data_IF_610480113676
#
_entry.id   IF_610480113676
#
_cell.length_a   1.000
_cell.length_b   1.000
_cell.length_c   1.000
_cell.angle_alpha   90.00
_cell.angle_beta   90.00
_cell.angle_gamma   90.00
#
_symmetry.space_group_name_H-M   'P 1'
#
loop_
_entity.id
_entity.type
_entity.pdbx_description
1 polymer ?
#
# COMPACT_ATOMS: atom_id res chain seq x y z
N UNK A 1 -6.39 -87.15 14.11
CA UNK A 1 -5.31 -86.64 14.38
C UNK A 1 -5.52 -84.97 14.22
N UNK A 2 -5.51 -84.10 15.51
CA UNK A 2 -6.33 -83.09 15.46
C UNK A 2 -5.92 -81.45 14.57
N UNK A 3 -6.67 -80.99 14.09
CA UNK A 3 -6.13 -79.33 13.63
C UNK A 3 -5.80 -78.76 14.54
N UNK A 4 -4.83 -78.01 13.88
CA UNK A 4 -4.18 -76.29 15.06
C UNK A 4 -4.78 -75.42 14.25
N UNK A 5 -4.86 -74.24 15.05
CA UNK A 5 -5.52 -73.12 14.57
C UNK A 5 -4.65 -72.09 14.10
N UNK A 6 -5.58 -71.33 13.31
CA UNK A 6 -4.96 -70.10 12.48
C UNK A 6 -4.63 -69.04 13.47
N UNK A 7 -3.73 -68.06 13.00
CA UNK A 7 -3.43 -66.72 14.23
C UNK A 7 -4.25 -65.86 13.07
N UNK A 8 -5.43 -65.00 13.76
CA UNK A 8 -5.73 -63.58 12.98
C UNK A 8 -4.93 -62.66 13.39
N UNK A 9 -4.39 -61.46 12.63
CA UNK A 9 -4.28 -60.23 12.36
C UNK A 9 -3.84 -60.02 11.07
N UNK A 10 -4.73 -59.68 10.03
CA UNK A 10 -4.41 -58.59 9.09
C UNK A 10 -4.22 -57.27 9.93
N UNK A 11 -3.18 -56.55 10.05
CA UNK A 11 -3.44 -55.23 10.63
C UNK A 11 -3.65 -54.44 9.34
N UNK A 12 -5.15 -54.29 9.67
CA UNK A 12 -6.06 -53.14 9.27
C UNK A 12 -5.61 -51.84 9.62
N UNK A 13 -4.60 -51.05 9.19
CA UNK A 13 -4.23 -49.90 9.22
C UNK A 13 -5.51 -49.28 8.99
N UNK A 14 -6.01 -48.30 9.78
CA UNK A 14 -7.24 -46.95 9.48
C UNK A 14 -6.40 -46.42 8.35
N UNK A 15 -7.68 -46.31 7.38
CA UNK A 15 -7.76 -45.28 6.54
C UNK A 15 -7.31 -44.09 6.79
N UNK A 16 -6.36 -43.33 7.09
CA UNK A 16 -6.20 -41.72 6.71
C UNK A 16 -6.97 -41.02 5.80
N UNK A 17 -7.77 -40.77 6.21
CA UNK A 17 -9.02 -39.71 5.54
C UNK A 17 -8.14 -38.88 5.37
N UNK A 18 -7.08 -38.30 4.57
CA UNK A 18 -6.18 -37.12 4.58
C UNK A 18 -6.26 -36.95 3.47
N UNK A 19 -7.61 -35.95 3.52
CA UNK A 19 -8.13 -34.72 3.12
C UNK A 19 -8.61 -33.56 4.13
N UNK A 20 -7.09 -32.90 3.99
CA UNK A 20 -7.57 -31.77 4.84
C UNK A 20 -8.50 -30.94 4.37
N UNK A 21 -9.18 -30.17 5.87
CA UNK A 21 -9.93 -29.28 4.93
C UNK A 21 -9.35 -28.32 4.21
N UNK A 22 -9.80 -28.11 3.32
CA UNK A 22 -9.61 -27.12 2.01
C UNK A 22 -9.09 -25.98 2.99
N UNK A 23 -7.90 -25.36 2.74
CA UNK A 23 -7.77 -24.20 3.20
C UNK A 23 -8.88 -23.28 2.06
N UNK A 24 -9.60 -22.80 3.19
CA UNK A 24 -10.49 -21.86 2.17
C UNK A 24 -9.37 -20.59 1.86
N UNK A 25 -9.12 -19.58 1.08
CA UNK A 25 -8.01 -18.56 0.98
C UNK A 25 -8.53 -18.00 2.17
N UNK A 26 -7.61 -18.34 2.88
CA UNK A 26 -7.45 -17.17 4.29
C UNK A 26 -7.21 -15.85 3.33
N UNK A 27 -8.91 -14.73 4.15
CA UNK A 27 -8.98 -13.35 3.60
C UNK A 27 -7.80 -12.80 4.06
N UNK A 28 -6.52 -12.78 3.35
CA UNK A 28 -5.01 -12.18 3.68
C UNK A 28 -5.53 -10.81 3.31
N UNK A 29 -6.36 -10.08 3.52
CA UNK A 29 -6.39 -8.88 3.88
C UNK A 29 -7.24 -8.69 5.72
N UNK A 30 -5.73 -9.75 6.59
CA UNK A 30 -5.36 -8.96 7.47
C UNK A 30 -5.22 -7.97 7.83
N UNK A 31 -6.21 -6.61 8.28
CA UNK A 31 -5.49 -4.66 8.00
C UNK A 31 -4.51 -4.58 8.70
N UNK A 32 -3.78 -4.83 7.49
CA UNK A 32 -2.44 -4.24 8.03
C UNK A 32 -2.65 -2.60 8.55
N UNK A 33 -2.64 -2.92 9.93
CA UNK A 33 -2.42 -1.63 10.53
C UNK A 33 -0.90 -1.19 11.05
N UNK A 34 -0.65 -0.24 9.65
CA UNK A 34 0.56 0.75 10.19
C UNK A 34 0.50 1.77 11.12
N UNK A 35 1.82 1.93 11.62
CA UNK A 35 1.49 3.06 12.27
C UNK A 35 1.30 4.28 11.36
N UNK A 36 1.50 5.57 12.00
CA UNK A 36 1.46 6.83 10.73
C UNK A 36 2.71 7.15 10.28
N UNK A 37 4.05 6.99 11.22
CA UNK A 37 5.35 7.20 10.77
C UNK A 37 5.12 5.56 9.12
N UNK A 38 5.13 4.49 9.28
CA UNK A 38 5.04 3.71 8.25
C UNK A 38 4.05 3.50 7.49
N UNK A 39 3.17 4.69 7.61
CA UNK A 39 1.77 4.50 6.46
C UNK A 39 2.46 5.97 5.83
N UNK A 40 3.27 7.10 6.21
CA UNK A 40 4.01 8.00 5.91
C UNK A 40 5.37 7.77 4.86
N UNK A 41 6.02 6.95 5.41
CA UNK A 41 7.09 6.35 4.69
C UNK A 41 6.64 5.70 3.40
N UNK A 42 5.52 4.60 3.56
CA UNK A 42 4.94 3.74 2.73
C UNK A 42 4.32 4.46 1.66
N UNK A 43 3.75 5.98 1.85
CA UNK A 43 3.22 6.11 0.88
C UNK A 43 4.25 7.56 -0.17
N UNK A 44 5.15 7.25 0.39
CA UNK A 44 6.43 8.17 0.05
C UNK A 44 7.08 7.52 -0.73
N UNK A 45 7.04 5.97 -0.89
CA UNK A 45 7.97 4.48 -0.97
C UNK A 45 6.73 4.91 -2.41
N UNK A 46 5.83 4.58 -2.85
CA UNK A 46 4.81 4.31 -3.20
C UNK A 46 4.92 5.53 -4.62
N UNK A 47 4.83 6.43 -4.06
CA UNK A 47 4.64 7.56 -5.50
C UNK A 47 5.71 7.81 -6.05
N UNK A 48 7.42 7.41 -4.63
CA UNK A 48 8.50 7.18 -5.91
C UNK A 48 8.65 5.94 -6.83
N UNK A 49 8.05 5.15 -6.72
CA UNK A 49 7.76 3.87 -7.38
C UNK A 49 6.76 4.09 -8.88
N UNK A 50 5.45 5.18 -8.62
CA UNK A 50 4.87 5.90 -9.30
C UNK A 50 5.85 6.52 -10.09
N UNK A 51 6.49 7.45 -9.69
CA UNK A 51 7.42 8.06 -11.09
C UNK A 51 8.29 7.79 -11.39
N UNK A 52 9.01 6.64 -10.95
CA UNK A 52 10.22 5.81 -11.85
C UNK A 52 9.46 4.91 -12.67
N UNK A 53 7.92 3.68 -12.55
CA UNK A 53 7.74 3.49 -13.75
C UNK A 53 7.04 4.16 -14.61
N UNK A 54 6.47 5.40 -14.09
CA UNK A 54 6.07 6.45 -15.13
C UNK A 54 6.86 6.77 -16.46
N UNK A 55 8.02 7.08 -15.92
CA UNK A 55 9.22 7.02 -16.46
C UNK A 55 10.03 6.22 -17.25
N UNK A 56 9.92 4.66 -16.81
CA UNK A 56 10.32 3.53 -17.33
C UNK A 56 9.26 3.26 -18.61
N UNK A 57 8.11 4.16 -18.63
CA UNK A 57 7.29 3.36 -19.49
C UNK A 57 7.06 4.65 -20.97
N UNK A 58 7.69 6.12 -19.99
CA UNK A 58 7.86 6.58 -21.03
C UNK A 58 8.91 6.39 -21.83
N UNK A 59 9.80 6.32 -21.18
CA UNK A 59 11.34 5.55 -22.35
C UNK A 59 10.94 4.51 -23.31
N UNK A 60 10.31 3.42 -22.74
CA UNK A 60 9.88 2.40 -23.46
C UNK A 60 9.08 2.48 -24.64
N UNK A 61 8.10 3.45 -24.43
CA UNK A 61 7.19 3.85 -25.71
C UNK A 61 8.03 5.07 -26.28
N UNK A 62 9.47 5.62 -26.33
CA UNK A 62 9.63 6.39 -27.00
C UNK A 62 10.71 5.21 -27.55
N UNK A 63 11.32 4.39 -27.51
CA UNK A 63 12.31 3.24 -27.99
C UNK A 63 11.06 2.48 -28.75
N UNK A 64 10.27 1.71 -28.25
CA UNK A 64 9.02 1.14 -29.24
C UNK A 64 8.77 1.76 -30.00
N UNK A 65 8.57 3.26 -30.15
CA UNK A 65 8.17 4.36 -31.25
C UNK A 65 9.34 4.04 -32.48
N UNK A 66 10.76 4.73 -32.28
CA UNK A 66 11.61 4.57 -32.85
C UNK A 66 11.55 3.15 -33.48
N UNK A 67 11.92 1.88 -32.70
CA UNK A 67 11.96 1.05 -33.33
C UNK A 67 10.91 -0.10 -34.28
N UNK A 68 9.75 0.43 -34.02
CA UNK A 68 8.67 0.09 -34.92
C UNK A 68 8.06 -1.08 -34.10
N UNK A 69 8.15 -0.90 -32.98
CA UNK A 69 7.99 -2.15 -32.01
C UNK A 69 6.43 -1.97 -31.47
N UNK A 70 5.54 -2.90 -30.53
CA UNK A 70 4.70 -2.66 -30.05
C UNK A 70 4.66 -1.52 -29.04
N UNK A 71 4.28 -0.05 -28.70
CA UNK A 71 3.91 0.46 -27.52
C UNK A 71 3.34 -0.39 -26.25
N UNK A 72 4.57 -0.69 -25.58
CA UNK A 72 4.03 -1.05 -23.75
C UNK A 72 2.84 0.08 -23.37
N UNK A 73 1.84 -0.42 -22.54
CA UNK A 73 0.51 0.23 -21.66
C UNK A 73 1.10 0.77 -20.16
N UNK A 74 -0.02 0.87 -19.75
CA UNK A 74 0.46 1.05 -17.97
C UNK A 74 -0.06 0.21 -17.21
N UNK A 75 -0.19 -0.85 -17.72
CA UNK A 75 -0.89 -2.09 -16.94
C UNK A 75 0.59 -3.01 -17.12
N UNK A 76 1.09 -2.97 -17.94
CA UNK A 76 2.88 -3.52 -18.40
C UNK A 76 3.43 -3.44 -17.65
N UNK A 77 3.29 -1.89 -17.04
CA UNK A 77 4.13 -1.45 -15.60
C UNK A 77 3.48 -1.24 -14.57
N UNK A 78 2.42 -2.01 -14.32
CA UNK A 78 1.39 -1.98 -13.42
C UNK A 78 1.44 -0.76 -12.38
N UNK A 79 1.23 0.05 -13.16
CA UNK A 79 0.70 1.99 -12.70
C UNK A 79 -0.26 1.57 -11.94
N UNK A 80 -1.58 0.74 -12.71
CA UNK A 80 -2.92 1.08 -12.28
C UNK A 80 -2.64 0.18 -10.25
N UNK A 81 -2.49 -1.00 -10.45
CA UNK A 81 -2.01 -1.68 -9.39
C UNK A 81 -1.31 -0.82 -8.13
N UNK A 82 -0.46 -0.34 -8.73
CA UNK A 82 -0.03 0.66 -7.26
C UNK A 82 -0.67 1.48 -6.72
N UNK A 83 -0.66 2.67 -7.94
CA UNK A 83 -2.59 3.12 -7.52
C UNK A 83 -3.39 2.60 -6.82
N UNK A 84 -4.08 2.16 -7.27
CA UNK A 84 -5.14 1.02 -6.34
C UNK A 84 -4.86 0.92 -5.08
N UNK A 85 -3.18 0.58 -4.98
CA UNK A 85 -2.84 0.58 -3.35
C UNK A 85 -2.61 1.46 -2.68
N UNK A 86 -2.52 2.52 -3.22
CA UNK A 86 -2.03 3.34 -2.71
C UNK A 86 -3.59 4.32 -1.63
N UNK A 87 -4.66 4.21 -2.94
CA UNK A 87 -5.68 4.54 -2.82
C UNK A 87 -6.33 3.86 -1.60
N UNK A 88 -6.06 2.26 -1.20
CA UNK A 88 -6.53 1.61 -0.51
C UNK A 88 -5.75 1.86 1.11
N UNK A 89 -4.95 2.30 1.07
CA UNK A 89 -3.67 2.33 2.44
C UNK A 89 -4.87 3.72 2.65
N UNK A 90 -4.85 4.87 1.63
CA UNK A 90 -5.42 6.25 2.11
C UNK A 90 -6.80 6.13 3.00
N UNK A 91 -7.22 4.99 2.45
CA UNK A 91 -8.63 5.00 3.04
C UNK A 91 -8.51 3.83 3.85
N UNK A 92 -7.66 3.57 4.52
CA UNK A 92 -7.50 2.49 5.46
C UNK A 92 -7.34 3.54 6.84
N UNK A 93 -6.76 4.78 6.64
CA UNK A 93 -6.12 5.59 7.34
C UNK A 93 -7.35 6.34 7.99
N UNK A 94 -8.41 6.87 7.54
CA UNK A 94 -9.73 7.25 7.75
C UNK A 94 -10.47 6.32 8.69
N UNK A 95 -10.48 5.77 9.30
CA UNK A 95 -10.87 5.07 10.35
C UNK A 95 -12.62 6.48 11.02
N UNK A 96 -13.61 6.48 10.88
CA UNK A 96 -14.36 7.11 11.54
C UNK A 96 -14.14 7.01 12.57
N UNK A 97 -13.51 8.45 13.75
CA UNK A 97 -13.70 8.59 14.88
C UNK A 97 -15.27 8.56 15.41
N UNK A 98 -15.42 7.40 16.50
CA UNK A 98 -16.69 7.43 17.40
C UNK A 98 -17.10 9.03 17.68
N UNK A 99 -17.51 9.68 17.55
CA UNK A 99 -18.27 11.22 18.15
C UNK A 99 -18.81 10.55 19.81
N UNK A 100 -17.64 10.43 19.89
CA UNK A 100 -18.46 10.76 21.80
C UNK A 100 -18.68 12.34 21.88
N UNK A 101 -20.17 13.12 21.89
CA UNK A 101 -20.52 13.89 22.01
C UNK A 101 -20.30 13.70 23.56
N UNK A 102 -19.39 13.96 24.61
CA UNK A 102 -19.57 14.39 26.15
C UNK A 102 -19.69 15.60 26.45
N UNK A 103 -20.41 16.16 26.64
CA UNK A 103 -20.47 17.76 26.88
C UNK A 103 -19.65 18.32 28.70
N UNK A 104 -18.94 19.56 27.71
CA UNK A 104 -19.16 20.94 28.74
C UNK A 104 -17.82 20.60 30.02
N UNK A 105 -16.78 20.91 29.92
CA UNK A 105 -16.33 21.55 31.05
C UNK A 105 -15.01 22.55 31.22
N UNK A 106 -15.47 23.97 31.14
CA UNK A 106 -14.41 24.92 31.14
C UNK A 106 -13.62 24.72 32.12
N UNK A 107 -12.22 25.22 32.12
CA UNK A 107 -11.18 25.92 32.98
C UNK A 107 -10.14 26.63 31.96
N UNK A 108 -9.84 27.83 32.07
CA UNK A 108 -8.64 28.19 31.55
C UNK A 108 -7.09 27.95 32.05
N UNK A 109 -5.99 27.50 31.54
CA UNK A 109 -5.03 28.13 31.67
C UNK A 109 -4.34 28.91 30.84
N UNK A 110 -3.55 29.83 30.37
CA UNK A 110 -2.52 30.52 29.49
C UNK A 110 -1.61 30.11 28.99
N UNK A 111 -1.09 29.57 28.37
CA UNK A 111 0.28 29.44 28.31
C UNK A 111 0.48 30.63 26.60
N UNK A 112 0.99 31.56 26.38
CA UNK A 112 1.25 32.32 26.04
C UNK A 112 2.86 32.17 25.37
N UNK A 113 2.62 31.67 23.77
CA UNK A 113 4.30 31.86 23.14
C UNK A 113 3.98 32.83 21.56
N UNK A 114 4.29 33.92 21.68
CA UNK A 114 4.53 34.68 20.60
C UNK A 114 5.70 34.76 19.72
N UNK A 115 5.88 34.36 18.47
CA UNK A 115 7.31 34.60 18.17
C UNK A 115 6.57 35.26 16.43
N UNK A 116 6.90 36.55 16.09
CA UNK A 116 6.56 37.31 15.55
C UNK A 116 6.51 37.17 13.74
N UNK A 117 5.53 37.70 13.33
CA UNK A 117 5.49 37.94 11.92
C UNK A 117 6.37 38.94 11.33
N UNK A 118 7.65 38.67 11.06
CA UNK A 118 8.53 39.36 10.15
C UNK A 118 8.16 39.64 8.79
N UNK A 119 7.56 40.31 8.51
CA UNK A 119 7.46 42.19 7.00
C UNK A 119 8.89 41.74 6.67
N UNK A 120 9.37 41.68 5.47
CA UNK A 120 10.79 41.54 4.45
C UNK A 120 10.24 41.74 3.39
N UNK A 121 10.95 42.70 2.90
CA UNK A 121 10.87 43.18 1.22
C UNK A 121 12.14 42.98 0.82
N UNK A 122 12.26 42.59 -0.62
CA UNK A 122 12.84 42.81 -1.62
C UNK A 122 13.12 41.51 -2.80
N UNK A 123 12.20 42.13 -3.60
CA UNK A 123 13.51 42.68 -5.22
C UNK A 123 14.15 41.22 -5.67
N UNK A 124 13.79 40.98 -7.00
CA UNK A 124 13.92 41.77 -8.78
C UNK A 124 13.59 40.79 -9.32
N UNK A 125 12.39 41.74 -10.56
CA UNK A 125 12.49 41.16 -11.71
C UNK A 125 13.84 42.04 -12.35
N UNK A 126 14.31 40.86 -13.43
CA UNK A 126 15.21 41.52 -14.17
C UNK A 126 14.83 41.12 -15.87
N UNK A 127 14.10 42.24 -16.36
CA UNK A 127 14.00 41.99 -17.49
C UNK A 127 14.39 42.06 -18.50
N UNK A 128 15.52 41.22 -19.33
CA UNK A 128 15.91 41.17 -20.70
C UNK A 128 15.71 41.94 -21.44
N UNK A 129 16.11 42.69 -22.03
CA UNK A 129 15.56 43.04 -23.31
C UNK A 129 16.39 42.53 -24.66
N UNK A 130 15.80 41.96 -25.18
CA UNK A 130 16.26 40.96 -26.89
C UNK A 130 15.64 42.31 -27.14
N UNK A 131 16.77 42.66 -28.10
CA UNK A 131 16.72 43.48 -29.36
C UNK A 131 17.92 43.09 -30.35
N UNK A 132 17.59 42.74 -31.57
CA UNK A 132 17.83 42.46 -32.66
C UNK A 132 19.00 43.12 -33.29
#
# INVERSE_FOLDING_TARGET
MMPRPAPTHLRQSPPMDMNPPESAPRDRTSELRLSAQQQDLLDEALSLLIDMRSHALDIAAQVCRRQGGVVPDVHDFQLPAIIDLQRRLAAACVTPDVTVLHSESQAATTVLFGIPRRSGKRAARISLPVNT
#
